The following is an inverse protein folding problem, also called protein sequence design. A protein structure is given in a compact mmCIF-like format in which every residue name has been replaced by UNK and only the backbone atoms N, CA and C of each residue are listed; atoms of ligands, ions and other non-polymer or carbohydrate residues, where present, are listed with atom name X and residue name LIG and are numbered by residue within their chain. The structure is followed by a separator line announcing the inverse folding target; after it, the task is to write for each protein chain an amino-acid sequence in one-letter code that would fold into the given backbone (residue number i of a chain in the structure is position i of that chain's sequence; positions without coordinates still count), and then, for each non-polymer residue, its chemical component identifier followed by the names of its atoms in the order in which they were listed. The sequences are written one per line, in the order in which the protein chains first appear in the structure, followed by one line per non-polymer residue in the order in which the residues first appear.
data_IF_290993156574
#
_entry.id   IF_290993156574
#
_cell.length_a   1.000
_cell.length_b   1.000
_cell.length_c   1.000
_cell.angle_alpha   90.00
_cell.angle_beta   90.00
_cell.angle_gamma   90.00
#
_symmetry.space_group_name_H-M   'P 1'
#
loop_
_entity.id
_entity.type
_entity.pdbx_description
1 polymer ?
#
# COMPACT_ATOMS: atom_id res chain seq x y z
N UNK A 1 -51.04 11.04 -20.80
CA UNK A 1 -50.81 10.79 -19.96
C UNK A 1 -49.99 9.46 -20.17
N UNK A 2 -49.86 8.93 -21.03
CA UNK A 2 -48.85 7.60 -21.34
C UNK A 2 -47.84 8.25 -21.89
N UNK A 3 -47.70 9.11 -22.84
CA UNK A 3 -46.61 9.61 -23.36
C UNK A 3 -45.44 10.20 -22.63
N UNK A 4 -46.10 11.12 -21.84
CA UNK A 4 -45.50 11.53 -20.86
C UNK A 4 -44.69 10.89 -19.52
N UNK A 5 -45.17 10.04 -19.48
CA UNK A 5 -45.00 8.80 -18.72
C UNK A 5 -43.43 8.16 -19.07
N UNK A 6 -43.75 8.41 -20.22
CA UNK A 6 -42.85 6.93 -21.50
C UNK A 6 -41.61 8.25 -21.47
N UNK A 7 -41.92 9.23 -21.77
CA UNK A 7 -40.43 10.12 -21.52
C UNK A 7 -40.13 10.69 -20.03
N UNK A 8 -40.86 10.83 -19.37
CA UNK A 8 -40.08 10.41 -17.54
C UNK A 8 -39.25 9.30 -17.66
N UNK A 9 -39.77 8.04 -17.75
CA UNK A 9 -39.01 6.99 -17.78
C UNK A 9 -37.74 6.95 -18.69
N UNK A 10 -37.84 6.88 -20.35
CA UNK A 10 -36.82 7.63 -21.21
C UNK A 10 -35.46 8.39 -20.42
N UNK A 11 -36.00 9.48 -19.75
CA UNK A 11 -34.72 10.30 -18.93
C UNK A 11 -34.64 10.14 -17.63
N UNK A 12 -35.28 9.60 -17.00
CA UNK A 12 -34.91 8.01 -16.05
C UNK A 12 -33.90 7.24 -16.46
N UNK A 13 -34.19 6.74 -17.33
CA UNK A 13 -32.80 5.94 -17.69
C UNK A 13 -31.57 6.17 -18.18
N UNK A 14 -32.13 7.32 -19.03
CA UNK A 14 -30.48 8.40 -19.30
C UNK A 14 -29.98 8.74 -18.51
N UNK A 15 -30.35 9.30 -17.32
CA UNK A 15 -29.67 9.87 -15.86
C UNK A 15 -28.87 8.48 -15.43
N UNK A 16 -29.78 6.80 -15.23
CA UNK A 16 -29.02 6.33 -14.71
C UNK A 16 -28.00 5.58 -15.60
N UNK A 17 -28.15 5.71 -16.69
CA UNK A 17 -27.00 5.26 -17.36
C UNK A 17 -26.18 6.19 -17.68
N UNK A 18 -26.07 7.69 -17.43
CA UNK A 18 -24.89 8.74 -17.23
C UNK A 18 -24.07 8.40 -15.79
N UNK A 19 -25.07 7.90 -14.80
CA UNK A 19 -24.38 7.48 -13.59
C UNK A 19 -23.64 6.40 -13.44
N UNK A 20 -23.92 5.70 -13.93
CA UNK A 20 -23.60 4.07 -14.04
C UNK A 20 -22.42 4.18 -14.98
N UNK A 21 -22.31 4.69 -16.04
CA UNK A 21 -21.50 4.64 -17.22
C UNK A 21 -20.13 5.56 -16.30
N UNK A 22 -20.20 6.76 -15.42
CA UNK A 22 -18.91 7.04 -15.00
C UNK A 22 -18.77 6.99 -13.26
N UNK A 23 -18.61 6.14 -13.02
CA UNK A 23 -17.85 5.67 -11.55
C UNK A 23 -16.61 6.51 -11.14
N UNK A 24 -16.91 7.32 -10.60
CA UNK A 24 -16.07 8.66 -10.68
C UNK A 24 -15.32 7.67 -8.76
N UNK A 25 -15.88 7.42 -8.11
CA UNK A 25 -15.69 6.91 -7.24
C UNK A 25 -14.64 5.19 -7.06
N UNK A 26 -14.17 4.94 -8.50
CA UNK A 26 -13.27 4.07 -9.27
C UNK A 26 -11.92 4.30 -9.21
N UNK A 27 -11.82 6.31 -10.04
CA UNK A 27 -10.80 7.12 -10.36
C UNK A 27 -10.05 7.55 -8.74
N UNK A 28 -10.86 7.46 -7.91
CA UNK A 28 -10.13 7.92 -6.09
C UNK A 28 -9.42 6.87 -6.09
N UNK A 29 -10.12 5.69 -5.43
CA UNK A 29 -9.90 4.44 -5.42
C UNK A 29 -7.99 3.71 -5.74
N UNK A 30 -7.80 4.04 -7.32
CA UNK A 30 -6.71 3.36 -7.85
C UNK A 30 -5.47 4.85 -7.60
N UNK A 31 -5.41 5.73 -6.99
CA UNK A 31 -4.84 7.17 -6.82
C UNK A 31 -4.24 6.39 -5.34
N UNK A 32 -5.32 6.39 -4.29
CA UNK A 32 -5.05 6.06 -2.91
C UNK A 32 -4.21 4.34 -2.80
N UNK A 33 -4.37 3.07 -3.38
CA UNK A 33 -4.22 2.19 -3.68
C UNK A 33 -2.34 2.55 -3.82
N UNK A 34 -2.06 3.31 -4.74
CA UNK A 34 -0.73 3.61 -4.87
C UNK A 34 -0.14 4.59 -4.34
N UNK A 35 -1.17 5.60 -3.52
CA UNK A 35 -0.41 6.17 -2.45
C UNK A 35 -0.15 5.45 -1.09
N UNK A 36 -0.86 4.33 -0.89
CA UNK A 36 -0.82 3.75 0.15
C UNK A 36 0.64 2.79 0.34
N UNK A 37 0.84 1.61 -1.07
CA UNK A 37 2.16 1.26 -1.89
C UNK A 37 3.24 2.29 -1.46
N UNK A 38 2.94 3.44 -1.59
CA UNK A 38 4.37 4.32 -1.36
C UNK A 38 4.63 4.28 -0.29
N UNK A 39 3.62 4.83 0.76
CA UNK A 39 3.70 4.64 2.15
C UNK A 39 4.04 3.18 3.20
N UNK A 40 3.43 2.41 2.23
CA UNK A 40 4.35 1.04 2.89
C UNK A 40 5.89 0.47 2.75
N UNK A 41 6.13 1.45 1.44
CA UNK A 41 7.81 1.12 1.24
C UNK A 41 8.62 2.81 1.88
N UNK A 42 7.91 3.56 2.02
CA UNK A 42 8.15 4.90 2.75
C UNK A 42 8.80 4.10 4.50
N UNK A 43 7.29 3.28 4.85
CA UNK A 43 7.65 3.10 6.38
C UNK A 43 8.82 2.52 6.49
N UNK A 44 9.04 1.13 5.97
CA UNK A 44 10.49 0.15 5.61
C UNK A 44 12.27 1.34 5.25
N UNK A 45 11.61 2.35 4.71
CA UNK A 45 12.85 3.39 4.04
C UNK A 45 13.30 3.51 5.92
N UNK A 46 12.27 4.01 6.67
CA UNK A 46 12.31 5.24 7.88
C UNK A 46 12.96 3.97 8.77
N UNK A 47 12.45 2.71 8.50
CA UNK A 47 12.81 1.16 9.73
C UNK A 47 14.31 1.64 9.47
N UNK A 48 14.18 1.24 8.00
CA UNK A 48 16.13 1.07 7.46
C UNK A 48 16.99 2.73 7.81
N UNK A 49 16.71 3.36 7.90
CA UNK A 49 17.03 4.76 8.72
C UNK A 49 17.29 5.12 10.25
N UNK A 50 16.33 4.20 10.59
CA UNK A 50 16.83 4.15 12.13
C UNK A 50 17.97 3.22 12.62
N UNK A 51 17.60 1.72 11.61
CA UNK A 51 18.77 1.20 12.09
C UNK A 51 19.97 1.59 11.79
N UNK A 52 20.42 2.23 10.58
CA UNK A 52 21.80 3.12 10.37
C UNK A 52 22.21 3.77 10.86
N UNK A 53 20.95 5.23 11.72
CA UNK A 53 21.12 5.75 12.92
C UNK A 53 21.73 5.14 14.08
N UNK A 54 21.47 3.83 14.90
CA UNK A 54 21.93 3.20 15.69
C UNK A 54 23.33 2.90 15.74
N UNK A 55 23.30 2.55 14.84
CA UNK A 55 24.71 1.46 14.04
C UNK A 55 25.93 2.85 14.37
N UNK A 56 25.46 3.56 13.92
CA UNK A 56 26.25 4.61 13.64
C UNK A 56 26.98 5.51 15.31
N UNK A 57 25.84 5.65 16.05
CA UNK A 57 25.93 5.94 16.95
C UNK A 57 26.47 4.83 17.97
N UNK A 58 27.31 3.55 17.50
CA UNK A 58 27.73 2.33 18.32
C UNK A 58 29.35 2.59 17.92
N UNK A 59 29.58 3.23 17.11
CA UNK A 59 30.68 3.37 16.29
C UNK A 59 31.88 4.22 17.28
N UNK A 60 32.82 3.91 17.47
CA UNK A 60 33.97 3.88 18.79
C UNK A 60 34.27 5.53 18.03
N UNK A 61 34.17 6.52 17.21
CA UNK A 61 34.11 7.41 15.93
C UNK A 61 33.70 7.75 15.71
N UNK A 62 31.99 7.80 16.12
CA UNK A 62 31.01 8.66 16.34
C UNK A 62 31.36 10.06 16.75
N UNK A 63 30.68 11.18 15.70
CA UNK A 63 31.34 12.38 16.23
C UNK A 63 30.53 12.94 17.71
N UNK A 64 30.69 14.10 17.88
CA UNK A 64 30.35 14.43 19.47
C UNK A 64 29.34 14.79 18.87
N UNK A 65 28.98 15.64 17.76
CA UNK A 65 27.47 16.21 16.91
C UNK A 65 26.54 14.81 16.99
N UNK A 66 27.16 13.77 16.17
CA UNK A 66 26.27 12.80 16.47
C UNK A 66 25.85 12.07 17.93
N UNK A 67 26.72 12.21 18.35
CA UNK A 67 26.48 11.70 20.03
C UNK A 67 25.69 12.71 20.86
N UNK A 68 25.58 13.82 20.36
CA UNK A 68 24.70 14.64 21.10
C UNK A 68 23.22 15.02 20.43
N UNK A 69 23.12 14.56 19.32
CA UNK A 69 21.71 14.80 19.04
C UNK A 69 21.20 13.30 18.36
N UNK A 70 21.72 12.34 17.81
CA UNK A 70 21.40 10.99 17.71
C UNK A 70 20.77 10.44 18.38
N UNK A 71 20.47 10.19 19.85
CA UNK A 71 19.72 9.85 20.63
C UNK A 71 18.45 10.47 20.51
N UNK A 72 18.11 11.97 20.46
CA UNK A 72 16.50 12.71 19.78
C UNK A 72 16.48 12.52 18.91
N UNK A 73 17.28 12.51 17.50
CA UNK A 73 16.86 11.79 16.34
C UNK A 73 16.40 10.68 16.12
N UNK A 74 17.26 9.68 16.93
CA UNK A 74 16.18 8.28 16.82
C UNK A 74 14.59 8.32 17.78
N UNK A 75 15.06 8.76 18.63
CA UNK A 75 13.69 9.06 19.63
C UNK A 75 12.21 9.48 18.56
N UNK A 76 12.73 10.43 17.58
CA UNK A 76 11.85 11.29 16.80
C UNK A 76 11.52 10.15 15.89
N UNK A 77 11.91 9.23 15.09
CA UNK A 77 12.37 8.76 14.08
C UNK A 77 11.27 7.52 14.66
N UNK A 78 11.64 7.25 15.65
CA UNK A 78 10.46 5.66 16.37
C UNK A 78 9.21 6.08 16.48
N UNK A 79 9.31 7.51 16.60
CA UNK A 79 7.74 7.88 17.10
C UNK A 79 6.92 8.68 15.61
N UNK A 80 7.85 8.57 14.63
CA UNK A 80 6.90 8.85 13.28
C UNK A 80 6.94 7.51 12.90
N UNK A 81 7.70 7.05 12.85
CA UNK A 81 7.43 4.90 12.97
C UNK A 81 5.91 4.50 13.00
N UNK A 82 5.78 5.21 14.64
CA UNK A 82 4.48 4.52 14.97
C UNK A 82 3.22 5.44 14.42
N UNK A 83 3.94 6.69 14.30
CA UNK A 83 2.40 7.30 13.40
C UNK A 83 2.05 7.16 11.67
N UNK A 84 3.11 6.60 11.26
CA UNK A 84 3.46 6.09 10.12
C UNK A 84 2.31 5.15 9.98
N UNK A 85 2.70 3.85 10.83
CA UNK A 85 1.92 2.76 10.87
C UNK A 85 0.55 2.80 11.36
N UNK A 86 0.02 4.19 11.77
CA UNK A 86 -1.41 4.43 12.40
C UNK A 86 -1.70 5.08 10.67
N UNK A 87 -0.97 5.60 10.05
CA UNK A 87 -1.52 6.21 9.00
C UNK A 87 -1.64 4.65 7.79
N UNK A 88 -0.60 3.99 7.63
CA UNK A 88 -0.90 3.11 6.75
C UNK A 88 -1.97 2.04 7.15
N UNK A 89 -2.53 1.91 8.32
CA UNK A 89 -3.48 1.14 8.87
C UNK A 89 -4.68 1.87 8.43
N UNK A 90 -5.17 3.65 8.64
CA UNK A 90 -6.06 3.75 8.11
C UNK A 90 -6.31 3.92 6.53
N UNK A 91 -5.22 4.10 6.20
CA UNK A 91 -5.17 4.07 4.67
C UNK A 91 -5.50 2.68 4.06
N UNK A 92 -5.32 1.84 4.57
CA UNK A 92 -5.75 -0.27 4.41
C UNK A 92 -6.89 0.13 4.77
N UNK A 93 -8.07 0.41 5.87
CA UNK A 93 -8.88 0.57 5.99
C UNK A 93 -10.24 1.16 4.96
N UNK A 94 -9.61 2.38 4.91
CA UNK A 94 -10.27 3.58 4.07
C UNK A 94 -10.32 2.49 2.26
N UNK A 95 -9.43 2.06 2.19
CA UNK A 95 -9.65 1.17 0.69
C UNK A 95 -10.28 -0.51 1.22
N UNK A 96 -10.77 -0.87 2.05
CA UNK A 96 -11.25 -1.93 2.24
C UNK A 96 -10.52 -2.72 1.92
N UNK A 97 -8.88 -2.78 1.80
CA UNK A 97 -8.12 -3.54 2.13
C UNK A 97 -7.87 -4.16 3.49
N UNK A 98 -7.49 -5.22 4.29
CA UNK A 98 -6.41 -6.29 5.45
C UNK A 98 -5.46 -4.91 6.11
N UNK A 99 -5.52 -4.33 6.74
CA UNK A 99 -4.37 -3.73 7.13
C UNK A 99 -2.77 -4.68 6.48
N UNK A 100 -2.40 -4.58 6.18
CA UNK A 100 -1.20 -5.66 5.54
C UNK A 100 0.08 -5.15 5.94
N UNK A 101 1.03 -5.82 6.74
CA UNK A 101 2.55 -6.07 7.07
C UNK A 101 3.12 -4.93 5.74
N UNK A 102 3.95 -4.05 5.72
CA UNK A 102 4.48 -3.20 4.79
C UNK A 102 5.12 -4.53 3.88
N UNK A 103 5.13 -4.19 2.54
CA UNK A 103 5.25 -6.02 1.53
C UNK A 103 7.09 -5.95 1.85
N UNK A 104 7.19 -7.42 2.29
CA UNK A 104 8.55 -8.06 2.65
C UNK A 104 8.70 -7.87 1.12
N UNK A 105 10.16 -6.99 1.30
CA UNK A 105 11.45 -6.96 0.58
C UNK A 105 11.64 -8.38 -0.53
N UNK A 106 10.42 -7.99 -2.01
CA UNK A 106 10.59 -9.11 -2.98
C UNK A 106 9.72 -9.85 -3.03
N UNK A 107 8.96 -9.10 -4.01
CA UNK A 107 8.57 -9.82 -4.91
C UNK A 107 8.08 -8.49 -6.04
N UNK A 108 8.42 -8.32 -7.26
CA UNK A 108 7.98 -7.71 -7.96
C UNK A 108 7.01 -8.52 -9.11
N UNK A 109 6.27 -8.26 -9.02
CA UNK A 109 4.72 -8.79 -10.38
C UNK A 109 4.18 -9.50 -10.30
N UNK A 110 2.51 -8.88 -9.80
CA UNK A 110 1.33 -9.28 -10.64
C UNK A 110 0.59 -9.01 -9.31
N UNK A 111 -0.37 -8.96 -9.13
CA UNK A 111 -1.69 -9.41 -8.56
C UNK A 111 -3.03 -8.55 -8.98
N UNK A 112 -3.46 -8.75 -9.98
CA UNK A 112 -4.88 -8.04 -10.60
C UNK A 112 -5.51 -9.88 -10.38
N UNK A 113 -6.93 -9.53 -10.04
CA UNK A 113 -7.69 -10.78 -10.32
C UNK A 113 -8.47 -11.06 -8.94
N UNK A 114 -9.80 -11.52 -8.80
CA UNK A 114 -9.95 -11.79 -7.73
C UNK A 114 -9.90 -13.55 -8.29
N UNK A 115 -10.83 -13.92 -7.16
CA UNK A 115 -10.71 -15.70 -6.97
C UNK A 115 -10.23 -16.38 -7.71
N UNK A 116 -10.00 -17.79 -7.41
CA UNK A 116 -10.24 -18.99 -7.70
C UNK A 116 -9.96 -20.08 -6.65
N UNK A 117 -10.24 -21.06 -6.86
CA UNK A 117 -10.94 -22.26 -5.81
C UNK A 117 -9.07 -23.00 -5.87
N UNK A 118 -9.08 -23.65 -4.48
CA UNK A 118 -8.53 -24.73 -3.68
C UNK A 118 -8.78 -26.02 -4.68
N UNK A 119 -7.36 -26.60 -5.62
CA UNK A 119 -6.85 -27.94 -5.61
C UNK A 119 -5.79 -28.48 -6.29
N UNK A 120 -5.21 -29.10 -5.83
CA UNK A 120 -3.59 -30.20 -5.37
C UNK A 120 -3.38 -29.90 -6.44
N UNK A 121 -2.17 -30.22 -6.20
CA UNK A 121 -1.42 -31.04 -7.01
C UNK A 121 0.15 -31.09 -8.09
N UNK A 122 1.00 -31.62 -7.63
CA UNK A 122 1.94 -32.46 -8.08
C UNK A 122 3.61 -31.46 -8.72
N UNK A 123 4.67 -31.94 -7.98
CA UNK A 123 5.80 -32.60 -8.06
C UNK A 123 7.08 -31.98 -8.98
N UNK A 124 8.08 -31.48 -7.73
CA UNK A 124 9.40 -31.09 -8.12
C UNK A 124 10.14 -32.15 -9.30
N UNK A 125 10.80 -31.41 -10.18
CA UNK A 125 11.94 -31.46 -10.41
C UNK A 125 12.54 -30.73 -10.90
N UNK A 126 13.78 -30.14 -10.27
CA UNK A 126 14.82 -29.29 -10.76
C UNK A 126 15.97 -29.66 -11.60
N UNK A 127 16.39 -29.33 -12.54
CA UNK A 127 17.25 -29.65 -13.61
C UNK A 127 18.38 -28.54 -13.21
N UNK A 128 19.87 -29.03 -13.04
CA UNK A 128 20.88 -28.06 -12.94
C UNK A 128 21.57 -28.74 -14.27
N UNK A 129 21.70 -27.57 -15.21
CA UNK A 129 22.58 -27.28 -16.55
C UNK A 129 24.13 -26.57 -16.48
N UNK A 130 25.05 -27.72 -15.97
CA UNK A 130 26.52 -26.52 -16.59
C UNK A 130 26.59 -26.86 -17.77
N UNK A 131 27.19 -26.52 -18.61
CA UNK A 131 28.35 -26.14 -19.62
C UNK A 131 28.56 -25.06 -19.91
#
# INVERSE_FOLDING_TARGET
MESEVMKKFSILSALIFVLAANPVWAQSGGHASVGLGHGEEGYLHLEEMVKHLEFSLKMQDASEELKAHGPVSLQHAREALKHYNEALKHGSEALGRPAGMPMAEGSGGGGYGGGHSHEEGSSHSHEEGSH
#
